data_IF_364189997179
#
_entry.id   IF_364189997179
#
_cell.length_a   1.000
_cell.length_b   1.000
_cell.length_c   1.000
_cell.angle_alpha   90.00
_cell.angle_beta   90.00
_cell.angle_gamma   90.00
#
_symmetry.space_group_name_H-M   'P 1'
#
loop_
_entity.id
_entity.type
_entity.pdbx_description
1 polymer ?
#
# COMPACT_ATOMS: atom_id res chain seq x y z
N UNK A 1 1.18 8.87 -11.57
CA UNK A 1 1.35 7.73 -11.88
C UNK A 1 0.72 6.72 -11.28
N UNK A 2 -1.04 5.95 -11.11
CA UNK A 2 -1.09 5.33 -10.62
C UNK A 2 -0.60 3.80 -10.56
N UNK A 3 -0.27 2.92 -9.92
CA UNK A 3 0.57 1.88 -10.03
C UNK A 3 -1.10 0.79 -9.76
N UNK A 4 -1.52 1.00 -9.28
CA UNK A 4 -2.61 -0.38 -9.06
C UNK A 4 -3.86 -0.04 -9.13
N UNK A 5 -4.71 1.27 -10.40
CA UNK A 5 -5.73 1.73 -11.17
C UNK A 5 -6.54 0.44 -11.42
N UNK A 6 -7.58 -0.30 -11.29
CA UNK A 6 -8.15 -1.19 -12.10
C UNK A 6 -7.75 -2.16 -12.23
N UNK A 7 -6.70 -2.75 -11.12
CA UNK A 7 -6.26 -3.96 -10.97
C UNK A 7 -6.06 -4.64 -9.04
N UNK A 8 -7.26 -3.91 -8.65
CA UNK A 8 -7.58 -4.11 -7.44
C UNK A 8 -6.55 -5.70 -6.66
N UNK A 9 -6.97 -6.71 -7.29
CA UNK A 9 -6.31 -8.35 -7.49
C UNK A 9 -4.71 -8.31 -7.22
N UNK A 10 -4.50 -7.54 -7.81
CA UNK A 10 -2.55 -7.39 -8.17
C UNK A 10 -1.87 -6.65 -6.75
N UNK A 11 -2.66 -5.89 -6.06
CA UNK A 11 -2.47 -5.03 -5.11
C UNK A 11 -2.22 -6.11 -4.05
N UNK A 12 -3.78 -6.90 -3.98
CA UNK A 12 -3.61 -8.17 -2.64
C UNK A 12 -2.52 -9.20 -3.00
N UNK A 13 -2.33 -9.40 -3.77
CA UNK A 13 -1.19 -10.87 -4.09
C UNK A 13 0.26 -9.96 -4.00
N UNK A 14 0.36 -9.11 -4.64
CA UNK A 14 1.93 -7.90 -4.62
C UNK A 14 1.94 -7.83 -2.99
N UNK A 15 0.89 -7.68 -2.11
CA UNK A 15 1.10 -7.49 -0.43
C UNK A 15 1.16 -8.48 0.32
N UNK A 16 0.64 -9.94 0.16
CA UNK A 16 0.79 -11.13 0.21
C UNK A 16 2.03 -11.59 0.46
N UNK A 17 2.57 -11.66 -0.85
CA UNK A 17 3.66 -12.05 -1.34
C UNK A 17 5.11 -11.05 -0.37
N UNK A 18 4.33 -9.74 0.30
CA UNK A 18 5.55 -8.58 0.98
C UNK A 18 5.19 -9.50 2.53
N UNK A 19 4.66 -10.24 2.88
CA UNK A 19 4.14 -10.84 4.06
C UNK A 19 2.74 -9.83 4.84
N UNK A 20 2.02 -8.70 3.97
CA UNK A 20 0.99 -8.37 4.35
C UNK A 20 0.03 -9.68 4.12
N UNK A 21 -1.60 -8.39 4.01
CA UNK A 21 -2.71 -9.55 4.22
C UNK A 21 -3.97 -8.60 3.75
N UNK A 22 -4.74 -8.96 3.30
CA UNK A 22 -6.32 -8.85 2.82
C UNK A 22 -7.05 -7.56 4.09
N UNK A 23 -7.32 -6.64 3.58
CA UNK A 23 -7.89 -5.66 4.69
C UNK A 23 -9.37 -5.36 3.81
N UNK A 24 -10.74 -6.08 4.65
CA UNK A 24 -12.13 -5.77 4.12
C UNK A 24 -12.20 -4.30 4.62
N UNK A 25 -11.77 -3.19 3.84
CA UNK A 25 -11.77 -1.75 3.93
C UNK A 25 -11.27 -0.96 2.47
N UNK A 26 -12.50 -0.29 2.42
CA UNK A 26 -12.39 0.21 0.49
C UNK A 26 -12.71 -0.70 -0.27
N UNK A 27 -12.33 -0.35 -1.32
CA UNK A 27 -12.64 -1.22 -2.56
C UNK A 27 -11.65 -2.70 -2.48
N UNK A 28 -11.02 -1.85 -2.11
CA UNK A 28 -9.60 -2.77 -2.07
C UNK A 28 -8.78 -2.31 -0.96
N UNK A 29 -8.34 -3.32 0.09
CA UNK A 29 -7.23 -2.50 1.00
C UNK A 29 -6.00 -3.95 1.44
N UNK A 30 -4.86 -3.54 1.98
CA UNK A 30 -4.45 -4.53 2.16
C UNK A 30 -3.50 -3.84 3.85
N UNK A 31 -3.01 -4.69 4.91
CA UNK A 31 -2.61 -3.87 5.88
C UNK A 31 -1.13 -4.89 5.84
N UNK A 32 -0.18 -4.45 6.60
CA UNK A 32 1.55 -4.83 6.69
C UNK A 32 1.59 -4.23 8.23
N UNK A 33 1.62 -5.16 9.16
CA UNK A 33 2.83 -5.41 10.41
C UNK A 33 4.36 -5.25 10.14
N UNK A 34 3.95 -3.91 9.59
CA UNK A 34 5.89 -3.42 9.49
C UNK A 34 7.12 -3.62 10.52
N UNK A 35 6.08 -3.03 12.10
CA UNK A 35 7.31 -3.40 12.87
C UNK A 35 6.42 -3.59 14.25
N UNK A 36 6.75 -4.58 15.45
CA UNK A 36 5.52 -4.70 16.32
C UNK A 36 4.34 -3.93 16.54
N UNK A 37 4.63 -2.57 16.51
CA UNK A 37 3.51 -1.65 17.21
C UNK A 37 3.49 -0.97 15.91
N UNK A 38 3.91 -1.00 14.54
CA UNK A 38 3.91 -0.22 13.02
C UNK A 38 2.79 -0.65 12.41
N UNK A 39 1.48 -0.41 12.48
CA UNK A 39 0.43 -1.05 11.35
C UNK A 39 0.19 -0.14 10.45
N UNK A 40 0.76 -0.66 8.95
CA UNK A 40 0.33 0.44 7.59
C UNK A 40 -0.61 -0.42 6.61
N UNK A 41 -1.99 0.64 7.00
CA UNK A 41 -2.77 0.06 5.81
C UNK A 41 -2.61 0.83 4.11
N UNK A 42 -2.88 -0.21 3.26
CA UNK A 42 -3.08 0.86 1.76
C UNK A 42 -4.64 0.40 1.58
N UNK A 43 -5.28 1.36 0.73
CA UNK A 43 -6.66 1.07 0.80
C UNK A 43 -6.91 2.23 -0.80
N UNK A 44 -7.06 1.60 -1.14
CA UNK A 44 -7.61 2.26 -2.73
C UNK A 44 -8.98 2.23 -2.92
N UNK A 45 -9.72 2.89 -3.76
CA UNK A 45 -10.64 3.38 -3.91
C UNK A 45 -10.86 3.32 -5.51
N UNK A 46 -11.68 2.79 -5.94
CA UNK A 46 -11.30 2.70 -7.77
C UNK A 46 -12.58 4.06 -7.75
N UNK A 47 -12.95 4.62 -7.12
CA UNK A 47 -13.83 5.78 -7.82
C UNK A 47 -15.01 5.18 -8.50
N UNK A 48 -15.59 6.03 -9.61
CA UNK A 48 -16.99 5.95 -10.09
C UNK A 48 -17.39 6.90 -11.79
N UNK A 49 -17.77 6.95 -12.14
CA UNK A 49 -17.75 8.02 -13.15
C UNK A 49 -18.13 9.76 -12.37
N UNK A 50 -18.62 9.54 -11.40
CA UNK A 50 -18.60 11.13 -10.27
C UNK A 50 -17.19 11.35 -9.60
N UNK A 51 -16.64 10.25 -9.37
CA UNK A 51 -15.29 10.59 -8.47
C UNK A 51 -14.00 9.50 -8.81
N UNK A 52 -13.07 10.08 -9.08
CA UNK A 52 -11.95 9.69 -9.56
C UNK A 52 -11.26 8.72 -8.76
N UNK A 53 -10.52 7.70 -9.39
CA UNK A 53 -9.76 6.50 -7.97
C UNK A 53 -9.13 6.95 -6.86
N UNK A 54 -8.59 6.55 -5.92
CA UNK A 54 -7.90 7.19 -5.00
C UNK A 54 -7.42 6.22 -4.19
N UNK A 55 -5.81 6.29 -3.77
CA UNK A 55 -5.61 5.16 -2.94
C UNK A 55 -4.87 6.13 -1.54
N UNK A 56 -5.01 5.92 -0.49
CA UNK A 56 -4.49 5.91 0.81
C UNK A 56 -4.24 5.53 1.75
N UNK A 57 -2.71 5.73 2.47
CA UNK A 57 -2.12 5.09 3.50
C UNK A 57 -2.57 5.58 4.84
N UNK A 58 -3.22 4.47 5.49
CA UNK A 58 -3.40 4.69 7.15
C UNK A 58 -2.80 4.17 8.03
N UNK A 59 -2.35 5.10 8.85
CA UNK A 59 -1.54 4.28 10.32
C UNK A 59 -2.78 4.35 11.59
N UNK A 60 -1.88 3.88 12.37
CA UNK A 60 -2.49 4.22 13.93
C UNK A 60 -2.29 5.04 13.99
N UNK A 61 -3.03 5.91 15.15
CA UNK A 61 -2.68 7.31 15.42
C UNK A 61 -1.44 7.41 16.42
N UNK A 62 -1.17 6.41 16.92
CA UNK A 62 0.27 6.65 17.92
C UNK A 62 1.05 5.90 17.23
N UNK A 63 1.74 6.04 15.52
CA UNK A 63 2.34 6.19 14.42
C UNK A 63 3.32 7.44 15.33
N UNK A 64 2.55 8.95 15.19
CA UNK A 64 3.38 9.72 15.89
C UNK A 64 4.11 9.96 16.95
N UNK A 65 3.88 9.32 17.73
CA UNK A 65 4.47 9.02 19.28
C UNK A 65 6.15 8.06 19.00
N UNK A 66 6.37 7.66 18.14
CA UNK A 66 7.24 7.10 17.76
C UNK A 66 8.42 6.94 16.36
N UNK A 67 7.80 7.74 15.82
CA UNK A 67 8.27 7.78 13.96
C UNK A 67 7.78 9.30 13.93
N UNK A 68 8.66 9.75 12.89
CA UNK A 68 8.72 11.19 12.95
C UNK A 68 7.95 11.31 11.01
N UNK A 69 7.05 12.23 10.95
CA UNK A 69 6.48 12.30 9.50
C UNK A 69 7.38 12.27 8.53
N UNK A 70 8.27 12.33 8.60
CA UNK A 70 9.49 11.92 7.14
C UNK A 70 9.87 10.34 7.01
N UNK A 71 9.74 9.68 8.55
CA UNK A 71 10.04 8.41 8.64
C UNK A 71 8.87 7.90 8.26
N UNK A 72 7.67 8.10 8.13
CA UNK A 72 6.29 7.50 8.09
C UNK A 72 5.95 7.59 6.68
N UNK A 73 6.52 9.20 5.94
CA UNK A 73 6.32 9.19 4.65
C UNK A 73 8.12 8.26 3.87
N UNK A 74 8.66 7.82 4.22
CA UNK A 74 9.87 7.03 3.65
C UNK A 74 9.17 5.18 3.89
N UNK A 75 8.85 5.05 4.73
CA UNK A 75 8.30 4.09 5.38
C UNK A 75 7.04 3.32 4.13
N UNK A 76 6.17 4.46 4.00
CA UNK A 76 5.27 4.46 3.39
C UNK A 76 5.94 4.16 1.33
N UNK A 77 6.39 5.05 1.21
CA UNK A 77 7.41 4.93 0.15
C UNK A 77 8.18 3.55 -0.28
N UNK A 78 8.37 2.88 0.81
CA UNK A 78 9.02 1.85 0.80
C UNK A 78 8.43 0.36 0.28
N UNK A 79 7.49 0.53 1.28
CA UNK A 79 6.67 -0.61 0.74
C UNK A 79 5.81 -0.38 -0.54
N UNK A 80 5.62 0.79 -1.03
CA UNK A 80 4.88 1.44 -2.67
C UNK A 80 5.78 0.71 -3.49
N UNK A 81 6.80 0.92 -3.02
CA UNK A 81 7.85 0.42 -4.42
C UNK A 81 8.68 -0.42 -3.57
N UNK A 82 8.39 -1.58 -3.16
CA UNK A 82 8.23 -2.87 -3.26
C UNK A 82 7.58 -4.21 -3.50
N UNK A 83 6.18 -3.24 -3.44
CA UNK A 83 4.90 -3.89 -3.96
C UNK A 83 5.21 -3.55 -5.56
N UNK A 84 5.54 -2.43 -5.71
CA UNK A 84 5.21 -2.08 -7.54
C UNK A 84 6.55 -2.83 -8.13
N UNK A 85 7.76 -3.36 -7.48
CA UNK A 85 8.48 -3.91 -7.78
C UNK A 85 8.19 -5.78 -8.25
N UNK A 86 7.66 -6.32 -7.37
CA UNK A 86 6.79 -7.47 -7.06
C UNK A 86 6.07 -7.45 -9.15
N UNK A 87 5.56 -6.16 -9.20
CA UNK A 87 4.48 -6.27 -10.27
C UNK A 87 5.50 -5.94 -11.49
N UNK A 88 6.21 -5.54 -11.68
CA UNK A 88 7.53 -5.25 -12.74
C UNK A 88 8.67 -7.08 -13.28
N UNK A 89 7.84 -7.60 -13.75
CA UNK A 89 9.01 -8.91 -14.27
C UNK A 89 10.33 -8.14 -14.34
N UNK A 90 11.10 -9.02 -13.69
CA UNK A 90 13.17 -8.52 -14.01
C UNK A 90 13.37 -8.94 -15.12
N UNK A 91 12.44 -8.80 -16.31
CA UNK A 91 12.86 -8.92 -17.76
C UNK A 91 13.23 -7.27 -18.21
N UNK A 92 13.28 -6.10 -17.93
CA UNK A 92 13.45 -5.14 -18.19
C UNK A 92 14.37 -4.55 -17.05
N UNK A 93 15.28 -4.84 -16.39
CA UNK A 93 16.92 -3.87 -16.24
C UNK A 93 17.96 -4.93 -17.29
N UNK A 94 18.21 -4.14 -18.45
CA UNK A 94 19.27 -3.70 -19.24
C UNK A 94 19.80 -2.71 -18.68
#
# INVERSE_FOLDING_TARGET
>A
MGYFSGAGGKLVEAAEALGGRELAYGDVGVLFQVFPKVKVAFVLWEGDEEVPPNANVLFDESVSGYLSTEDISELSWRLVRRMARQEVPFCERR
#
